data_IF_340920202253
#
_entry.id   IF_340920202253
#
_cell.length_a   1.000
_cell.length_b   1.000
_cell.length_c   1.000
_cell.angle_alpha   90.00
_cell.angle_beta   90.00
_cell.angle_gamma   90.00
#
_symmetry.space_group_name_H-M   'P 1'
#
loop_
_entity.id
_entity.type
_entity.pdbx_description
1 polymer ?
#
# COMPACT_ATOMS: atom_id res chain seq x y z
N UNK A 1 16.95 -11.85 -3.66
CA UNK A 1 17.17 -12.13 -4.99
C UNK A 1 16.29 -10.59 -5.63
N UNK A 2 17.43 -10.18 -6.30
CA UNK A 2 17.02 -8.66 -7.15
C UNK A 2 16.16 -8.86 -8.00
N UNK A 3 15.24 -8.03 -8.01
CA UNK A 3 14.62 -8.17 -9.25
C UNK A 3 14.53 -7.19 -10.07
N UNK A 4 14.17 -7.01 -11.63
CA UNK A 4 14.68 -5.86 -12.22
C UNK A 4 13.55 -4.49 -12.00
N UNK A 5 14.15 -3.64 -11.98
CA UNK A 5 13.48 -2.49 -12.11
C UNK A 5 13.69 -1.61 -13.45
N UNK A 6 12.60 -0.65 -13.89
CA UNK A 6 12.39 0.13 -14.77
C UNK A 6 11.57 1.13 -14.70
N UNK A 7 11.85 1.95 -15.41
CA UNK A 7 12.04 3.45 -14.67
C UNK A 7 10.47 3.75 -16.74
N UNK A 8 10.06 4.81 -16.38
CA UNK A 8 8.97 5.52 -16.93
C UNK A 8 8.38 6.73 -16.43
N UNK A 9 7.62 7.55 -17.14
CA UNK A 9 7.27 9.07 -16.66
C UNK A 9 5.31 8.63 -17.10
N UNK A 10 4.39 8.86 -15.82
CA UNK A 10 3.47 8.95 -16.40
C UNK A 10 2.90 10.37 -15.52
N UNK A 11 1.66 10.17 -16.49
CA UNK A 11 0.48 11.81 -15.60
C UNK A 11 -0.47 10.68 -14.44
N UNK A 12 0.06 11.88 -13.87
CA UNK A 12 -1.12 11.96 -12.44
C UNK A 12 -2.79 11.40 -12.95
N UNK A 13 -3.66 10.70 -12.98
CA UNK A 13 -4.92 11.16 -13.17
C UNK A 13 -5.72 10.25 -12.31
N UNK A 14 -7.13 10.67 -12.16
CA UNK A 14 -8.27 11.04 -10.79
C UNK A 14 -9.33 9.54 -11.52
N UNK A 15 -8.99 9.06 -10.16
CA UNK A 15 -10.48 7.79 -10.30
C UNK A 15 -11.56 7.84 -8.99
N UNK A 16 -12.61 9.01 -8.97
CA UNK A 16 -13.48 9.17 -8.12
C UNK A 16 -12.46 10.33 -7.44
N UNK A 17 -12.08 10.21 -5.63
CA UNK A 17 -11.32 10.70 -4.92
C UNK A 17 -9.50 10.28 -4.78
N UNK A 18 -9.26 9.32 -5.60
CA UNK A 18 -8.10 8.45 -5.64
C UNK A 18 -7.47 8.83 -6.52
N UNK A 19 -6.03 9.46 -6.34
CA UNK A 19 -4.88 9.77 -7.07
C UNK A 19 -4.35 8.28 -7.56
N UNK A 20 -3.73 7.99 -9.64
CA UNK A 20 -3.17 6.92 -9.70
C UNK A 20 -2.53 7.07 -11.05
N UNK A 21 -1.45 6.64 -11.40
CA UNK A 21 -0.89 6.38 -12.89
C UNK A 21 -1.03 5.08 -13.20
N UNK A 22 -1.01 5.17 -14.94
CA UNK A 22 -1.29 3.96 -15.30
C UNK A 22 0.34 3.40 -15.90
N UNK A 23 0.98 1.97 -15.64
CA UNK A 23 1.57 1.05 -15.93
C UNK A 23 2.16 1.14 -17.37
N UNK A 24 2.65 1.46 -18.12
CA UNK A 24 2.86 1.02 -19.75
C UNK A 24 3.09 -0.74 -19.85
N UNK A 25 2.10 -0.87 -21.17
CA UNK A 25 1.56 -1.92 -21.07
C UNK A 25 3.08 -3.07 -21.12
N UNK A 26 4.31 -2.90 -21.98
CA UNK A 26 5.42 -3.70 -21.75
C UNK A 26 6.16 -4.30 -20.43
N UNK A 27 5.92 -2.88 -19.63
CA UNK A 27 6.42 -3.15 -18.22
C UNK A 27 5.92 -3.43 -17.16
N UNK A 28 4.13 -3.91 -17.50
CA UNK A 28 3.31 -4.42 -16.67
C UNK A 28 3.77 -5.75 -16.87
N UNK A 29 3.63 -6.37 -18.22
CA UNK A 29 4.01 -7.64 -18.48
C UNK A 29 5.95 -8.34 -17.66
N UNK A 30 6.59 -7.24 -17.56
CA UNK A 30 7.84 -7.69 -17.21
C UNK A 30 7.62 -7.97 -15.78
N UNK A 31 6.85 -7.03 -15.11
CA UNK A 31 6.57 -7.27 -13.49
C UNK A 31 5.67 -8.20 -13.57
N UNK A 32 4.83 -8.73 -14.43
CA UNK A 32 3.49 -10.50 -14.29
C UNK A 32 4.57 -11.38 -14.37
N UNK A 33 5.94 -11.36 -15.38
CA UNK A 33 6.64 -12.15 -15.24
C UNK A 33 7.54 -12.27 -13.36
N UNK A 34 8.18 -11.19 -13.42
CA UNK A 34 8.89 -11.52 -12.38
C UNK A 34 8.06 -11.54 -11.53
N UNK A 35 6.38 -11.50 -11.00
CA UNK A 35 5.71 -11.62 -9.99
C UNK A 35 4.98 -13.04 -9.90
N UNK A 36 5.97 -13.90 -11.62
CA UNK A 36 4.27 -15.15 -11.27
C UNK A 36 2.95 -14.73 -11.17
N UNK A 37 2.12 -13.57 -11.86
CA UNK A 37 1.37 -13.71 -11.32
C UNK A 37 0.40 -12.79 -11.87
N UNK A 38 -0.71 -12.44 -12.48
CA UNK A 38 -1.34 -12.02 -13.62
C UNK A 38 -2.89 -11.68 -12.79
N UNK A 39 -3.38 -11.93 -11.87
CA UNK A 39 -4.54 -11.54 -11.09
C UNK A 39 -4.23 -11.35 -9.58
N UNK A 40 -5.29 -10.43 -9.34
CA UNK A 40 -5.81 -10.18 -7.58
C UNK A 40 -4.09 -9.16 -7.65
N UNK A 41 -4.04 -8.42 -6.50
CA UNK A 41 -2.81 -7.05 -6.48
C UNK A 41 -1.55 -8.05 -6.40
N UNK A 42 -0.41 -7.33 -6.61
CA UNK A 42 0.79 -7.38 -7.18
C UNK A 42 1.88 -6.41 -6.36
N UNK A 43 2.26 -6.71 -4.96
CA UNK A 43 3.30 -6.50 -5.02
C UNK A 43 4.51 -5.21 -5.18
N UNK A 44 4.67 -4.18 -5.12
CA UNK A 44 5.75 -3.86 -6.17
C UNK A 44 6.77 -2.32 -5.30
N UNK A 45 7.79 -2.45 -5.19
CA UNK A 45 8.39 -0.91 -4.63
C UNK A 45 9.28 -0.39 -5.73
N UNK A 46 9.46 1.15 -5.60
CA UNK A 46 10.30 1.62 -6.62
C UNK A 46 10.41 3.34 -6.28
N UNK A 47 10.35 4.35 -7.02
CA UNK A 47 10.41 5.67 -6.71
C UNK A 47 9.81 6.32 -7.21
N UNK A 48 9.24 7.59 -6.66
CA UNK A 48 8.38 8.72 -7.36
C UNK A 48 9.43 10.02 -7.39
N UNK A 49 9.95 10.25 -7.93
CA UNK A 49 10.97 11.96 -7.93
C UNK A 49 12.14 11.35 -6.47
N UNK A 50 12.67 10.77 -7.19
CA UNK A 50 13.45 9.76 -6.07
C UNK A 50 13.12 9.10 -4.52
N UNK A 51 11.92 9.48 -4.49
CA UNK A 51 11.34 9.06 -3.24
C UNK A 51 10.95 7.57 -3.11
N UNK A 52 11.42 7.24 -2.37
CA UNK A 52 11.11 5.28 -2.48
C UNK A 52 9.56 5.20 -1.73
N UNK A 53 9.17 4.24 -2.33
CA UNK A 53 7.76 3.53 -1.70
C UNK A 53 7.52 2.63 -1.84
N UNK A 54 6.42 1.45 -1.13
CA UNK A 54 6.17 0.31 -1.55
C UNK A 54 4.80 0.07 -1.57
N UNK A 55 4.17 -0.24 -2.46
CA UNK A 55 2.50 -0.47 -2.65
C UNK A 55 2.40 -1.87 -3.73
N UNK A 56 0.75 -1.86 -4.07
CA UNK A 56 0.71 -3.05 -4.64
C UNK A 56 -0.46 -2.32 -6.29
N UNK A 57 -0.10 -3.19 -7.65
CA UNK A 57 -0.67 -2.95 -8.58
C UNK A 57 -1.87 -3.60 -8.33
N UNK A 58 -3.46 -2.36 -8.26
CA UNK A 58 -4.67 -2.88 -8.05
C UNK A 58 -5.16 -3.22 -9.33
N UNK A 59 -5.96 -4.17 -10.05
CA UNK A 59 -6.63 -4.32 -11.02
C UNK A 59 -8.40 -3.44 -10.56
N UNK A 60 -8.66 -2.78 -12.10
CA UNK A 60 -10.21 -2.22 -11.17
C UNK A 60 -10.48 -1.75 -12.78
N UNK A 61 -11.26 -1.98 -12.80
CA UNK A 61 -12.67 -2.23 -14.26
C UNK A 61 -11.30 -1.97 -15.64
N UNK A 62 -11.06 -3.74 -15.29
CA UNK A 62 -10.44 -3.64 -16.57
C UNK A 62 -8.80 -3.48 -16.39
N UNK A 63 -8.76 -2.21 -16.02
CA UNK A 63 -7.37 -1.90 -15.95
C UNK A 63 -6.49 -1.92 -14.65
N UNK A 64 -4.78 -2.07 -15.03
CA UNK A 64 -4.26 -1.93 -13.69
C UNK A 64 -3.76 -0.74 -13.39
N UNK A 65 -3.67 -0.10 -12.06
CA UNK A 65 -3.04 0.97 -11.69
C UNK A 65 -2.24 0.97 -10.49
N UNK A 66 -1.39 2.14 -10.48
CA UNK A 66 -0.64 2.28 -9.68
C UNK A 66 -1.35 3.64 -8.77
N UNK A 67 -1.67 3.40 -6.97
CA UNK A 67 -2.70 4.43 -6.73
C UNK A 67 -1.40 5.53 -5.96
N UNK A 68 -1.59 6.12 -6.03
CA UNK A 68 -0.34 7.54 -5.29
C UNK A 68 -1.26 8.22 -4.33
N UNK A 69 -0.34 7.99 -3.41
CA UNK A 69 -0.87 8.16 -1.78
C UNK A 69 0.00 9.50 -0.90
N UNK A 70 -0.13 9.97 -0.55
CA UNK A 70 0.37 11.32 0.28
C UNK A 70 1.42 11.09 0.99
N UNK A 71 1.57 9.13 1.29
CA UNK A 71 3.32 8.91 1.62
C UNK A 71 4.31 9.25 0.64
N UNK A 72 3.35 8.60 -0.66
CA UNK A 72 4.56 8.62 -2.14
C UNK A 72 4.77 9.68 -2.79
N UNK A 73 3.53 11.14 -2.47
CA UNK A 73 3.66 12.46 -2.69
C UNK A 73 2.71 13.31 -2.08
N UNK A 74 3.91 14.59 -1.34
CA UNK A 74 2.90 15.30 -0.80
C UNK A 74 2.32 15.89 -1.41
N UNK A 75 1.04 16.55 -0.87
CA UNK A 75 0.08 17.38 -1.26
C UNK A 75 -0.69 16.80 -2.28
N UNK A 76 -1.03 15.70 -2.54
CA UNK A 76 -1.34 14.54 -3.72
C UNK A 76 -3.09 15.34 -2.53
N UNK A 77 -3.98 15.20 -3.68
CA UNK A 77 -4.38 15.94 -5.36
C UNK A 77 -4.05 16.68 -5.76
N UNK A 78 -3.31 18.23 -5.07
CA UNK A 78 -3.09 19.11 -6.00
C UNK A 78 -2.09 19.07 -7.40
N UNK A 79 -1.96 17.12 -7.43
CA UNK A 79 -1.01 17.02 -8.31
C UNK A 79 -1.44 16.24 -9.72
N UNK A 80 -2.81 16.11 -9.79
CA UNK A 80 -3.26 15.64 -10.61
C UNK A 80 -2.83 16.73 -12.03
N UNK A 81 -2.67 15.80 -13.03
CA UNK A 81 -2.11 16.39 -14.44
C UNK A 81 -0.90 16.33 -14.53
N UNK A 82 -0.27 16.62 -13.42
CA UNK A 82 1.32 16.80 -13.63
C UNK A 82 1.87 14.88 -13.94
N UNK A 83 2.88 15.39 -14.89
CA UNK A 83 4.30 14.14 -14.99
C UNK A 83 5.04 13.62 -14.20
N UNK A 84 4.75 12.54 -13.71
CA UNK A 84 5.99 12.19 -12.56
C UNK A 84 6.85 11.51 -13.03
N UNK A 85 8.20 11.19 -12.37
CA UNK A 85 9.14 10.32 -13.09
C UNK A 85 9.17 8.94 -11.93
N UNK A 86 9.08 7.67 -12.00
CA UNK A 86 8.50 6.38 -11.45
C UNK A 86 9.56 5.46 -12.00
N UNK A 87 10.13 4.94 -10.33
CA UNK A 87 10.70 3.34 -10.71
C UNK A 87 9.59 2.65 -10.33
N UNK A 88 9.79 1.49 -10.59
CA UNK A 88 9.21 -0.36 -10.78
C UNK A 88 9.77 -1.18 -10.46
N UNK A 89 9.78 -2.08 -9.27
CA UNK A 89 9.94 -3.61 -9.44
C UNK A 89 9.02 -3.76 -8.73
N UNK A 90 9.18 -5.42 -8.87
CA UNK A 90 8.21 -6.70 -8.18
C UNK A 90 9.18 -6.39 -6.67
N UNK A 91 8.15 -6.74 -5.73
CA UNK A 91 8.44 -6.38 -4.53
C UNK A 91 8.24 -7.78 -3.79
N UNK A 92 9.26 -8.77 -3.13
CA UNK A 92 8.83 -9.70 -3.03
C UNK A 92 8.86 -10.15 -1.67
N UNK A 93 8.95 -8.76 -0.55
CA UNK A 93 8.92 -9.09 0.70
C UNK A 93 7.54 -8.83 1.59
N UNK A 94 7.58 -10.34 2.18
CA UNK A 94 6.35 -10.37 2.97
C UNK A 94 6.06 -9.16 3.76
N UNK A 95 4.74 -8.56 4.17
CA UNK A 95 4.76 -7.40 5.11
C UNK A 95 3.88 -8.03 5.84
N UNK A 96 4.25 -8.79 6.60
CA UNK A 96 3.52 -10.08 8.24
C UNK A 96 3.46 -8.29 8.92
N UNK A 97 2.01 -8.23 9.12
CA UNK A 97 2.11 -6.80 10.47
C UNK A 97 2.05 -7.75 11.91
N UNK A 98 2.81 -7.51 12.52
CA UNK A 98 2.76 -8.02 13.72
C UNK A 98 1.90 -7.18 14.60
N UNK A 99 0.92 -8.25 15.47
CA UNK A 99 -0.45 -7.29 16.29
C UNK A 99 0.59 -6.39 17.44
N UNK A 100 -0.01 -4.99 17.15
CA UNK A 100 0.57 -4.09 18.74
C UNK A 100 1.14 -4.93 20.12
N UNK A 101 1.50 -4.74 20.74
CA UNK A 101 1.30 -4.95 21.79
C UNK A 101 0.46 -4.95 22.59
N UNK A 102 0.38 -3.54 22.30
CA UNK A 102 -1.15 -2.87 23.41
C UNK A 102 -2.56 -4.00 22.82
N UNK A 103 -2.49 -3.72 21.75
CA UNK A 103 -3.94 -4.79 20.58
C UNK A 103 -3.65 -5.95 21.71
N UNK A 104 -2.49 -6.56 21.25
CA UNK A 104 -2.88 -8.46 22.07
C UNK A 104 -2.99 -8.12 23.91
N UNK A 105 -2.66 -6.76 24.49
CA UNK A 105 -2.89 -6.84 25.93
C UNK A 105 -4.43 -6.57 25.97
N UNK A 106 -5.13 -5.69 25.36
CA UNK A 106 -6.45 -5.16 25.46
C UNK A 106 -7.38 -6.58 24.59
N UNK A 107 -6.93 -7.22 23.70
CA UNK A 107 -7.60 -8.03 23.16
C UNK A 107 -7.38 -9.52 24.80
N UNK A 108 -6.52 -9.82 25.14
CA UNK A 108 -6.39 -10.51 26.47
C UNK A 108 -7.06 -10.50 27.30
N UNK A 109 -7.34 -9.18 27.71
CA UNK A 109 -8.03 -8.52 28.75
C UNK A 109 -9.64 -9.08 28.97
N UNK A 110 -9.92 -9.11 27.60
CA UNK A 110 -11.28 -8.78 27.06
C UNK A 110 -11.66 -10.38 26.39
N UNK A 111 -12.08 -11.58 27.48
CA UNK A 111 -12.27 -12.72 27.03
C UNK A 111 -13.92 -12.43 25.70
N UNK A 112 -14.93 -11.66 25.79
CA UNK A 112 -15.63 -11.50 24.63
C UNK A 112 -15.30 -11.18 23.35
N UNK A 113 -14.43 -9.87 23.16
CA UNK A 113 -13.57 -9.56 22.16
C UNK A 113 -12.84 -10.22 21.21
N UNK A 114 -11.86 -11.11 22.76
CA UNK A 114 -11.00 -12.54 21.91
C UNK A 114 -11.65 -13.14 21.30
N UNK A 115 -12.97 -13.62 21.96
CA UNK A 115 -13.84 -14.91 21.08
C UNK A 115 -14.48 -14.52 19.86
N UNK A 116 -14.86 -13.12 19.70
CA UNK A 116 -15.22 -12.57 17.98
C UNK A 116 -14.20 -12.70 17.37
N UNK A 117 -12.73 -11.61 17.61
CA UNK A 117 -11.75 -11.61 17.00
C UNK A 117 -11.05 -13.18 16.25
N UNK A 118 -10.85 -14.25 17.18
CA UNK A 118 -10.53 -15.50 16.54
C UNK A 118 -11.40 -15.70 16.00
N UNK A 119 -13.11 -15.64 15.65
CA UNK A 119 -13.50 -16.57 14.64
C UNK A 119 -13.80 -15.59 13.36
N UNK A 120 -13.11 -14.60 13.31
CA UNK A 120 -12.98 -13.52 11.95
C UNK A 120 -11.77 -14.49 11.43
N UNK A 121 -12.07 -14.19 9.99
CA UNK A 121 -11.37 -14.81 8.57
C UNK A 121 -9.75 -14.15 8.95
N UNK A 122 -8.89 -14.53 8.22
CA UNK A 122 -7.27 -14.19 8.27
C UNK A 122 -7.75 -12.52 7.40
N UNK A 123 -7.88 -12.10 6.45
CA UNK A 123 -7.98 -10.85 6.16
C UNK A 123 -9.02 -10.15 7.23
N UNK A 124 -9.96 -10.21 8.04
CA UNK A 124 -10.62 -9.37 8.84
C UNK A 124 -9.40 -9.32 10.11
N UNK A 125 -9.02 -10.14 10.45
CA UNK A 125 -7.88 -10.55 12.00
C UNK A 125 -6.88 -9.00 11.25
N UNK A 126 -5.97 -9.56 9.66
CA UNK A 126 -5.06 -8.85 9.39
C UNK A 126 -5.83 -7.11 9.19
N UNK A 127 -6.63 -7.16 8.73
CA UNK A 127 -7.30 -5.58 8.99
C UNK A 127 -7.23 -4.67 9.96
N UNK A 128 -7.69 -5.32 10.99
CA UNK A 128 -7.72 -5.32 12.13
C UNK A 128 -6.72 -4.61 12.96
N UNK A 129 -5.82 -5.44 13.07
CA UNK A 129 -4.28 -5.49 13.11
C UNK A 129 -3.63 -4.50 12.65
N UNK A 130 -3.54 -3.94 10.92
CA UNK A 130 -3.13 -2.63 10.84
C UNK A 130 -3.45 -1.73 11.33
N UNK A 131 -5.20 -1.30 11.14
CA UNK A 131 -5.82 0.08 11.80
C UNK A 131 -4.65 0.18 13.33
N UNK A 132 -5.21 -1.10 14.25
CA UNK A 132 -4.02 -0.76 15.63
C UNK A 132 -2.66 -0.26 15.73
N UNK A 133 -2.09 -1.00 14.47
CA UNK A 133 -0.79 -0.76 14.47
C UNK A 133 -0.58 1.24 14.09
N UNK A 134 -1.78 1.54 13.25
CA UNK A 134 -1.43 3.20 12.96
C UNK A 134 -1.81 3.81 14.10
N UNK A 135 -2.66 3.39 14.89
CA UNK A 135 -3.67 4.38 16.18
C UNK A 135 -2.21 4.17 17.45
N UNK A 136 -1.39 2.92 17.49
CA UNK A 136 -0.49 2.96 18.48
C UNK A 136 1.23 4.12 17.94
N UNK A 137 1.43 4.04 16.39
CA UNK A 137 2.31 4.91 15.87
C UNK A 137 2.01 6.38 16.14
N UNK A 138 0.47 6.52 15.80
CA UNK A 138 0.01 8.02 16.46
C UNK A 138 -0.13 8.71 17.57
N UNK A 139 0.17 7.71 18.72
CA UNK A 139 0.24 7.68 20.08
C UNK A 139 1.33 7.86 20.52
N UNK A 140 2.25 7.41 19.99
CA UNK A 140 3.25 8.15 20.03
C UNK A 140 4.63 9.01 19.13
N UNK A 141 3.90 9.67 18.38
CA UNK A 141 4.42 10.08 17.13
C UNK A 141 4.05 11.63 17.35
N UNK A 142 2.62 11.86 18.22
CA UNK A 142 2.43 13.29 17.93
C UNK A 142 2.04 13.92 19.22
N UNK A 143 2.39 14.82 20.20
CA UNK A 143 2.31 16.13 20.34
C UNK A 143 1.47 17.22 19.48
N UNK A 144 0.59 17.24 18.76
CA UNK A 144 0.23 18.25 18.02
C UNK A 144 -1.44 18.30 18.32
N UNK A 145 -1.72 19.60 18.67
CA UNK A 145 -2.92 20.59 18.79
C UNK A 145 -4.10 20.07 17.34
N UNK A 146 -5.23 19.83 17.38
CA UNK A 146 -6.46 19.90 16.60
C UNK A 146 -6.66 21.33 16.70
N UNK A 147 -6.50 22.24 15.55
CA UNK A 147 -7.58 22.94 14.69
C UNK A 147 -8.18 22.66 13.57
#
# INVERSE_FOLDING_TARGET
>A
MEFKRYQFNAKIEILGVNPFVFVPKDLLQQIFIQAHKTIGHIPIKGTINDKPYRQSLVRYSGEWRLYINTSMLKNSPKHIGETIEITISFDPEKRDILPPKKFITALTENEQAKTVYDRLSASKKLEIVRIASVSDTYVQGTSLVLL
#
